data_IF_795985971656
#
_entry.id   IF_795985971656
#
_cell.length_a   1.000
_cell.length_b   1.000
_cell.length_c   1.000
_cell.angle_alpha   90.00
_cell.angle_beta   90.00
_cell.angle_gamma   90.00
#
_symmetry.space_group_name_H-M   'P 1'
#
loop_
_entity.id
_entity.type
_entity.pdbx_description
1 polymer ?
#
# COMPACT_ATOMS: atom_id res chain seq x y z
N UNK A 1 -19.39 -29.31 9.68
CA UNK A 1 -19.15 -29.79 8.26
C UNK A 1 -18.46 -28.78 7.48
N UNK A 2 -17.49 -29.04 7.04
CA UNK A 2 -16.81 -28.06 6.56
C UNK A 2 -17.22 -27.52 5.07
N UNK A 3 -17.14 -26.25 4.47
CA UNK A 3 -17.56 -25.91 3.19
C UNK A 3 -16.95 -26.16 2.19
N UNK A 4 -15.85 -26.89 2.39
CA UNK A 4 -15.35 -27.45 1.05
C UNK A 4 -14.02 -26.22 0.09
N UNK A 5 -14.28 -25.23 1.25
CA UNK A 5 -13.56 -24.07 0.33
C UNK A 5 -12.47 -23.81 1.13
N UNK A 6 -11.66 -24.87 1.50
CA UNK A 6 -10.35 -24.39 2.15
C UNK A 6 -9.44 -24.04 0.98
N UNK A 7 -9.48 -25.17 -0.22
CA UNK A 7 -8.06 -25.26 -1.17
C UNK A 7 -8.44 -23.84 -1.68
N UNK A 8 -9.63 -23.16 -2.24
CA UNK A 8 -10.05 -21.98 -2.84
C UNK A 8 -9.66 -20.47 -1.26
N UNK A 9 -9.45 -21.15 -0.16
CA UNK A 9 -8.99 -20.34 0.84
C UNK A 9 -7.23 -19.68 0.34
N UNK A 10 -6.89 -21.19 0.05
CA UNK A 10 -5.29 -21.44 0.26
C UNK A 10 -4.62 -20.94 -0.52
N UNK A 11 -5.13 -20.96 -2.01
CA UNK A 11 -4.75 -20.39 -3.34
C UNK A 11 -4.82 -18.74 -3.40
N UNK A 12 -5.80 -18.37 -2.61
CA UNK A 12 -6.53 -16.94 -2.26
C UNK A 12 -5.43 -16.17 -1.60
N UNK A 13 -5.14 -17.29 -0.42
CA UNK A 13 -3.74 -16.41 0.37
C UNK A 13 -2.70 -16.38 -0.45
N UNK A 14 -2.19 -17.50 -1.20
CA UNK A 14 -1.10 -17.10 -2.00
C UNK A 14 -1.09 -16.24 -2.64
N UNK A 15 -2.09 -15.81 -3.59
CA UNK A 15 -1.90 -15.02 -4.58
C UNK A 15 -2.20 -13.58 -3.91
N UNK A 16 -2.73 -13.16 -2.80
CA UNK A 16 -2.38 -11.99 -1.89
C UNK A 16 -1.51 -11.50 -1.25
N UNK A 17 -0.74 -13.03 -0.82
CA UNK A 17 0.85 -12.78 -0.52
C UNK A 17 1.83 -12.14 -1.44
N UNK A 18 1.38 -13.01 -2.95
CA UNK A 18 2.20 -12.78 -3.89
C UNK A 18 2.26 -11.21 -4.50
N UNK A 19 1.21 -10.57 -4.08
CA UNK A 19 0.56 -9.22 -5.01
C UNK A 19 1.30 -8.13 -3.70
N UNK A 20 1.30 -8.65 -2.32
CA UNK A 20 2.16 -7.91 -1.11
C UNK A 20 3.82 -8.07 -1.67
N UNK A 21 4.40 -8.96 -2.09
CA UNK A 21 5.81 -9.27 -2.31
C UNK A 21 6.05 -8.18 -3.06
N UNK A 22 4.92 -8.19 -4.70
CA UNK A 22 5.29 -7.30 -5.73
C UNK A 22 5.59 -6.03 -5.33
N UNK A 23 4.33 -5.58 -4.54
CA UNK A 23 4.42 -3.91 -3.68
C UNK A 23 6.06 -3.87 -3.04
N UNK A 24 5.53 -4.63 -2.08
CA UNK A 24 7.69 -4.90 -1.42
C UNK A 24 8.55 -4.13 -2.64
N UNK A 25 8.71 -5.19 -3.40
CA UNK A 25 9.77 -4.81 -4.11
C UNK A 25 9.92 -3.35 -4.86
N UNK A 26 8.34 -3.05 -5.77
CA UNK A 26 8.40 -1.53 -6.12
C UNK A 26 8.39 -0.46 -5.08
N UNK A 27 8.14 -0.66 -3.80
CA UNK A 27 8.47 0.36 -3.11
C UNK A 27 10.09 0.15 -2.43
N UNK A 28 10.77 -0.46 -2.49
CA UNK A 28 12.40 -1.12 -2.01
C UNK A 28 12.87 0.09 -3.60
N UNK A 29 12.04 0.20 -4.94
CA UNK A 29 13.02 0.69 -5.83
C UNK A 29 12.41 2.28 -5.79
N UNK A 30 11.49 2.76 -5.07
CA UNK A 30 11.16 4.35 -4.92
C UNK A 30 11.52 4.84 -4.19
N UNK A 31 13.10 4.36 -3.56
CA UNK A 31 13.73 5.09 -2.71
C UNK A 31 14.77 6.55 -3.37
N UNK A 32 13.85 7.24 -3.38
CA UNK A 32 15.00 8.38 -3.75
C UNK A 32 15.06 9.45 -2.88
N UNK A 33 16.53 9.49 -2.67
CA UNK A 33 17.62 10.71 -1.72
C UNK A 33 17.31 11.96 -2.08
N UNK A 34 16.92 12.38 -0.94
CA UNK A 34 16.29 14.25 -1.07
C UNK A 34 17.69 14.73 -0.97
N UNK A 35 18.00 15.74 -1.63
CA UNK A 35 18.82 16.40 -1.07
C UNK A 35 18.91 17.32 -0.10
N UNK A 36 20.20 17.60 0.60
CA UNK A 36 19.58 18.16 2.09
C UNK A 36 18.91 19.22 2.10
N UNK A 37 18.91 20.29 1.28
CA UNK A 37 18.19 21.64 0.99
C UNK A 37 16.77 21.55 1.16
N UNK A 38 16.15 19.91 0.35
CA UNK A 38 14.76 19.93 0.11
C UNK A 38 14.22 18.32 1.44
N UNK A 39 15.07 18.15 2.57
CA UNK A 39 15.01 17.43 2.67
C UNK A 39 13.58 17.17 3.64
N UNK A 40 13.13 18.83 4.25
CA UNK A 40 12.23 18.72 4.90
C UNK A 40 10.72 19.17 3.96
N UNK A 41 10.98 19.10 2.50
CA UNK A 41 10.02 19.47 1.78
C UNK A 41 8.80 18.32 1.65
N UNK A 42 7.59 18.37 1.89
CA UNK A 42 6.67 17.59 2.42
C UNK A 42 6.22 16.28 1.39
N UNK A 43 7.00 16.56 0.16
CA UNK A 43 6.82 15.53 -0.26
C UNK A 43 7.99 14.44 -0.11
N UNK A 44 9.02 14.42 0.15
CA UNK A 44 10.05 13.38 0.91
C UNK A 44 9.97 13.44 2.13
N UNK A 45 9.05 14.02 3.22
CA UNK A 45 8.70 13.49 4.49
C UNK A 45 7.76 12.21 3.94
N UNK A 46 6.92 12.73 3.22
CA UNK A 46 5.79 11.50 2.67
C UNK A 46 6.46 10.14 2.14
N UNK A 47 7.55 10.50 1.47
CA UNK A 47 7.94 9.58 0.74
C UNK A 47 8.61 8.15 1.61
N UNK A 48 9.44 9.15 2.47
CA UNK A 48 10.16 8.45 3.48
C UNK A 48 8.73 7.80 4.67
N UNK A 49 8.18 8.41 5.41
CA UNK A 49 6.81 7.52 5.80
C UNK A 49 6.08 6.49 4.96
N UNK A 50 6.31 6.35 3.76
CA UNK A 50 5.61 5.19 2.98
C UNK A 50 6.86 4.05 2.52
N UNK A 51 8.10 4.91 2.81
CA UNK A 51 9.17 3.87 2.83
C UNK A 51 9.08 2.84 4.33
N UNK A 52 9.49 3.83 5.47
CA UNK A 52 9.30 3.34 6.67
C UNK A 52 8.16 2.35 6.76
N UNK A 53 6.97 2.38 6.27
CA UNK A 53 5.26 2.10 6.49
C UNK A 53 5.40 0.35 5.90
N UNK A 54 6.21 0.27 4.95
CA UNK A 54 6.40 -0.78 3.66
C UNK A 54 7.63 -1.77 4.80
N UNK A 55 8.83 -1.44 5.45
CA UNK A 55 9.67 -1.82 6.24
C UNK A 55 9.22 -2.45 7.44
N UNK A 56 8.50 -1.60 8.09
CA UNK A 56 7.40 -1.81 9.76
C UNK A 56 6.54 -3.13 9.45
N UNK A 57 5.81 -3.42 7.64
CA UNK A 57 4.80 -4.29 7.47
C UNK A 57 5.38 -5.98 7.16
N UNK A 58 6.99 -5.66 6.59
CA UNK A 58 8.14 -6.58 6.63
C UNK A 58 8.75 -7.13 7.72
N UNK A 59 8.82 -6.31 9.12
CA UNK A 59 9.35 -6.72 10.19
C UNK A 59 8.21 -7.23 11.27
N UNK A 60 7.09 -6.98 11.28
CA UNK A 60 5.98 -7.53 11.19
C UNK A 60 5.73 -8.81 11.13
N UNK A 61 5.65 -9.80 12.15
CA UNK A 61 5.84 -11.22 12.32
C UNK A 61 4.12 -11.83 11.95
N UNK A 62 3.70 -13.31 11.48
CA UNK A 62 2.41 -13.15 11.24
C UNK A 62 1.86 -13.67 12.65
N UNK A 63 0.41 -13.57 12.25
CA UNK A 63 -0.47 -14.32 13.72
C UNK A 63 -0.35 -15.50 13.36
N UNK A 64 0.28 -16.27 14.45
CA UNK A 64 0.57 -17.31 14.75
C UNK A 64 -1.07 -18.07 15.44
N UNK A 65 -2.11 -18.32 14.92
CA UNK A 65 -2.72 -19.36 16.27
C UNK A 65 -2.49 -20.64 16.18
N UNK A 66 -2.10 -20.83 17.23
CA UNK A 66 -2.02 -22.24 17.95
C UNK A 66 -3.03 -22.96 17.85
N UNK A 67 -4.01 -22.78 16.65
CA UNK A 67 -5.18 -23.70 16.73
C UNK A 67 -4.75 -25.34 16.24
N UNK A 68 -4.60 -25.99 17.63
CA UNK A 68 -4.14 -27.62 17.50
C UNK A 68 -5.19 -28.17 16.30
N UNK A 69 -4.23 -28.39 15.15
CA UNK A 69 -4.87 -28.87 14.32
C UNK A 69 -5.66 -30.34 13.88
N UNK A 70 -6.66 -30.39 13.30
CA UNK A 70 -7.80 -31.55 13.79
C UNK A 70 -8.79 -31.60 13.31
N UNK A 71 -9.45 -30.79 13.15
CA UNK A 71 -11.10 -30.17 12.24
C UNK A 71 -11.23 -29.39 11.83
N UNK A 72 -11.59 -29.73 10.65
CA UNK A 72 -12.10 -28.58 8.99
C UNK A 72 -12.72 -27.49 9.30
N UNK A 73 -13.16 -27.40 10.36
CA UNK A 73 -13.66 -26.51 10.75
C UNK A 73 -12.43 -25.35 11.60
N UNK A 74 -11.70 -25.90 12.43
CA UNK A 74 -10.25 -25.34 12.86
C UNK A 74 -9.58 -24.63 11.93
N UNK A 75 -9.27 -25.71 11.04
CA UNK A 75 -8.57 -25.61 9.61
C UNK A 75 -9.09 -23.95 8.69
N UNK A 76 -10.77 -23.98 8.86
CA UNK A 76 -11.18 -22.81 8.09
C UNK A 76 -10.75 -21.56 8.95
N UNK A 77 -10.97 -21.58 10.27
CA UNK A 77 -10.66 -20.21 11.03
C UNK A 77 -9.52 -20.01 10.64
N UNK A 78 -8.21 -20.91 11.26
CA UNK A 78 -7.12 -20.48 11.08
C UNK A 78 -6.53 -20.02 9.25
N UNK A 79 -7.38 -20.21 8.03
CA UNK A 79 -6.70 -19.65 7.00
C UNK A 79 -7.79 -18.27 6.69
N UNK A 80 -9.01 -18.58 7.30
CA UNK A 80 -9.49 -16.71 7.45
C UNK A 80 -9.03 -15.71 8.24
N UNK A 81 -7.89 -16.44 9.44
CA UNK A 81 -6.78 -15.02 10.38
C UNK A 81 -5.99 -14.73 9.14
N UNK A 82 -5.34 -15.99 8.60
CA UNK A 82 -4.30 -16.03 7.60
C UNK A 82 -4.63 -15.30 6.19
N UNK A 83 -5.61 -15.10 5.87
CA UNK A 83 -5.98 -14.29 4.76
C UNK A 83 -6.45 -13.01 5.37
N UNK A 84 -6.98 -12.95 6.19
CA UNK A 84 -6.81 -11.55 6.93
C UNK A 84 -5.77 -10.31 7.55
N UNK A 85 -4.82 -11.01 8.07
CA UNK A 85 -3.69 -10.82 8.32
C UNK A 85 -3.11 -10.28 7.17
N UNK A 86 -2.38 -11.09 5.59
CA UNK A 86 -2.38 -10.68 4.41
C UNK A 86 -2.66 -9.61 3.50
N UNK A 87 -4.34 -9.18 3.95
CA UNK A 87 -5.01 -8.42 2.98
C UNK A 87 -4.74 -7.54 3.85
N UNK A 88 -4.53 -7.30 5.27
CA UNK A 88 -3.92 -6.13 5.75
C UNK A 88 -2.67 -5.42 4.92
N UNK A 89 -1.67 -6.37 5.29
CA UNK A 89 -0.24 -5.91 4.59
C UNK A 89 -0.77 -5.66 3.23
N UNK A 90 -1.28 -6.49 2.64
CA UNK A 90 -1.09 -5.59 1.12
C UNK A 90 -1.75 -4.27 1.20
N UNK A 91 -2.73 -4.29 2.03
CA UNK A 91 -3.34 -2.75 1.71
C UNK A 91 -2.80 -1.79 2.38
N UNK A 92 -2.29 -1.38 3.19
CA UNK A 92 -0.87 -0.79 3.97
C UNK A 92 0.08 -0.15 3.15
N UNK A 93 0.09 -1.67 2.29
CA UNK A 93 1.69 -1.62 1.21
C UNK A 93 1.34 -0.73 -0.31
N UNK A 94 -0.15 -1.22 -0.95
CA UNK A 94 -0.98 -0.62 -1.95
C UNK A 94 -1.02 0.64 -1.56
N UNK A 95 -1.86 1.41 -0.39
CA UNK A 95 -1.57 2.74 -0.09
C UNK A 95 -0.19 3.26 0.22
N UNK A 96 0.73 3.36 0.32
CA UNK A 96 1.93 3.57 0.48
C UNK A 96 2.41 3.73 -0.61
N UNK A 97 2.39 2.64 -1.61
CA UNK A 97 2.52 2.59 -3.06
C UNK A 97 2.39 3.62 -3.81
N UNK A 98 0.47 3.62 -3.81
CA UNK A 98 0.18 4.81 -4.56
C UNK A 98 0.25 6.16 -3.91
N UNK A 99 0.98 6.47 -2.30
CA UNK A 99 1.21 7.94 -2.14
C UNK A 99 2.58 8.08 -2.70
N UNK A 100 3.55 6.77 -2.44
CA UNK A 100 4.91 7.17 -2.97
C UNK A 100 5.23 7.43 -4.89
N UNK A 101 4.19 6.56 -5.42
CA UNK A 101 3.69 7.20 -6.74
C UNK A 101 3.74 8.89 -7.32
N UNK A 102 2.79 9.42 -5.87
CA UNK A 102 2.18 10.15 -6.31
C UNK A 102 3.65 11.67 -5.92
N UNK A 103 3.99 11.00 -4.86
CA UNK A 103 4.93 11.85 -4.36
C UNK A 103 6.43 11.44 -5.98
N UNK A 104 6.33 10.30 -6.46
CA UNK A 104 7.31 10.35 -7.80
C UNK A 104 7.43 11.63 -8.56
N UNK A 105 5.60 11.57 -8.98
CA UNK A 105 5.46 12.51 -9.57
C UNK A 105 5.29 14.27 -9.47
N UNK A 106 5.21 14.26 -8.38
CA UNK A 106 5.75 15.73 -7.95
C UNK A 106 6.84 16.05 -7.76
N UNK A 107 8.22 15.06 -7.52
CA UNK A 107 9.16 14.96 -7.59
C UNK A 107 9.67 15.84 -8.99
N UNK A 108 8.90 14.96 -10.01
CA UNK A 108 9.03 15.03 -11.86
C UNK A 108 8.51 16.15 -11.83
N UNK A 109 7.65 16.44 -11.25
CA UNK A 109 6.60 18.54 -11.68
C UNK A 109 8.11 19.29 -11.04
N UNK A 110 8.57 19.15 -9.86
CA UNK A 110 9.84 20.24 -9.43
C UNK A 110 10.91 20.41 -10.27
N UNK A 111 11.33 19.17 -10.60
CA UNK A 111 12.31 19.01 -11.93
C UNK A 111 12.31 19.63 -12.85
N UNK A 112 10.91 19.54 -13.69
CA UNK A 112 10.85 19.91 -14.68
C UNK A 112 10.58 21.58 -14.61
N UNK A 113 10.25 22.59 -13.39
CA UNK A 113 10.23 23.80 -13.12
C UNK A 113 11.49 24.45 -12.97
N UNK A 114 12.31 23.33 -12.23
CA UNK A 114 13.45 24.10 -11.61
C UNK A 114 14.61 23.91 -12.74
N UNK A 115 14.87 22.91 -13.77
CA UNK A 115 15.36 22.63 -14.84
C UNK A 115 16.68 22.57 -14.85
N UNK A 116 17.17 22.22 -13.46
CA UNK A 116 18.77 21.97 -12.99
C UNK A 116 19.13 23.47 -12.38
N UNK A 117 18.22 24.48 -12.53
CA UNK A 117 18.19 25.43 -12.22
C UNK A 117 18.11 25.56 -10.41
N UNK A 118 18.40 26.21 -9.41
CA UNK A 118 18.61 26.49 -8.22
C UNK A 118 17.04 27.02 -7.81
N UNK A 119 16.54 26.99 -7.35
CA UNK A 119 15.39 27.35 -6.69
C UNK A 119 15.45 29.10 -6.84
N UNK A 120 14.32 30.01 -7.57
CA UNK A 120 14.49 31.37 -7.68
C UNK A 120 12.74 31.70 -7.45
N UNK A 121 12.71 33.58 -6.91
CA UNK A 121 11.52 33.46 -6.89
C UNK A 121 10.56 33.64 -8.06
N UNK A 122 11.28 33.69 -9.40
CA UNK A 122 10.44 32.89 -9.96
C UNK A 122 9.85 32.07 -10.57
N UNK A 123 10.75 31.24 -9.67
CA UNK A 123 9.71 29.57 -9.79
C UNK A 123 9.15 29.68 -8.65
N UNK A 124 8.80 30.45 -7.62
CA UNK A 124 7.93 30.19 -6.46
C UNK A 124 6.33 29.77 -6.58
N UNK A 125 6.03 30.96 -7.76
CA UNK A 125 4.45 30.53 -8.10
C UNK A 125 4.04 29.23 -8.73
N UNK A 126 5.29 28.24 -9.28
CA UNK A 126 5.09 27.34 -10.60
C UNK A 126 5.17 26.21 -9.37
N UNK A 127 6.43 26.26 -8.50
CA UNK A 127 6.96 24.94 -6.89
C UNK A 127 5.94 24.87 -6.61
N UNK A 128 4.73 25.84 -5.99
CA UNK A 128 3.65 26.18 -5.18
C UNK A 128 2.65 25.66 -6.21
N UNK A 129 1.85 25.70 -7.08
CA UNK A 129 1.60 24.93 -7.74
C UNK A 129 1.31 23.62 -7.93
N UNK A 130 2.63 23.24 -7.86
CA UNK A 130 3.45 21.61 -8.21
C UNK A 130 2.98 21.04 -6.50
N UNK A 131 3.28 21.51 -5.42
CA UNK A 131 3.09 21.26 -3.94
C UNK A 131 1.58 21.23 -3.49
N UNK A 132 0.61 21.95 -4.28
CA UNK A 132 -0.83 22.54 -3.69
C UNK A 132 -1.43 21.21 -4.94
N UNK A 133 -1.01 20.70 -5.63
CA UNK A 133 -1.43 19.58 -6.81
C UNK A 133 -1.17 18.28 -5.71
N UNK A 134 0.38 18.16 -5.43
CA UNK A 134 0.60 16.83 -5.06
C UNK A 134 -0.46 16.51 -3.58
N UNK A 135 -0.83 17.44 -2.51
CA UNK A 135 -1.84 17.80 -1.33
C UNK A 135 -3.36 17.69 -2.02
N UNK A 136 -3.58 18.32 -2.33
CA UNK A 136 -4.70 18.98 -2.28
C UNK A 136 -5.98 17.68 -3.72
N UNK A 137 -4.60 17.11 -4.77
CA UNK A 137 -5.25 16.39 -5.59
C UNK A 137 -4.59 14.90 -5.01
N UNK A 138 -3.77 14.83 -5.39
CA UNK A 138 -3.10 13.26 -5.43
C UNK A 138 -3.16 12.24 -4.14
N UNK A 139 -2.84 13.11 -3.19
CA UNK A 139 -2.55 12.73 -1.81
C UNK A 139 -3.92 12.86 -0.99
N UNK A 140 -5.09 13.56 -1.23
CA UNK A 140 -6.51 13.63 -0.87
C UNK A 140 -7.76 12.87 -1.48
N UNK A 141 -7.55 12.03 -2.68
CA UNK A 141 -7.93 11.01 -3.46
C UNK A 141 -6.90 10.00 -3.13
N UNK A 142 -6.52 9.80 -1.80
CA UNK A 142 -5.73 7.80 -1.82
C UNK A 142 -6.68 7.90 -0.70
N UNK A 143 -7.80 7.57 -0.27
CA UNK A 143 -8.57 7.43 1.04
C UNK A 143 -8.08 5.93 1.07
N UNK A 144 -9.07 5.42 2.07
CA UNK A 144 -8.76 3.67 2.23
C UNK A 144 -9.93 3.18 1.44
N UNK A 145 -11.20 3.85 1.00
CA UNK A 145 -11.79 3.16 0.07
C UNK A 145 -11.68 3.37 -1.11
N UNK A 146 -10.95 4.14 -1.57
CA UNK A 146 -10.53 4.21 -2.90
C UNK A 146 -9.43 3.29 -3.52
N UNK A 147 -8.21 3.00 -2.17
CA UNK A 147 -7.58 2.07 -2.19
C UNK A 147 -8.41 0.19 -2.32
N UNK A 148 -9.13 0.46 -1.44
CA UNK A 148 -9.73 -1.12 -1.59
C UNK A 148 -10.21 -1.55 -2.64
N UNK A 149 -11.52 -0.21 -3.28
CA UNK A 149 -11.80 -0.26 -4.21
C UNK A 149 -10.79 -0.78 -5.43
N UNK A 150 -9.64 -0.15 -5.64
CA UNK A 150 -8.64 -0.33 -6.80
C UNK A 150 -8.09 -1.64 -6.54
N UNK A 151 -8.05 -2.53 -5.67
CA UNK A 151 -7.62 -3.70 -4.80
C UNK A 151 -8.88 -4.87 -5.19
N UNK A 152 -9.76 -4.06 -5.09
CA UNK A 152 -10.92 -5.18 -5.69
C UNK A 152 -11.46 -4.76 -7.13
N UNK A 153 -11.64 -4.68 -7.55
CA UNK A 153 -11.49 -4.21 -9.24
C UNK A 153 -10.03 -4.69 -10.01
N UNK A 154 -8.81 -4.88 -9.52
CA UNK A 154 -8.35 -5.49 -9.46
C UNK A 154 -8.23 -7.10 -9.57
N UNK A 155 -8.43 -7.12 -8.54
CA UNK A 155 -8.70 -8.79 -8.40
C UNK A 155 -10.02 -10.03 -8.69
N UNK A 156 -10.81 -9.04 -8.95
CA UNK A 156 -12.18 -8.91 -9.89
C UNK A 156 -11.91 -9.50 -11.49
N UNK A 157 -11.02 -8.54 -11.74
CA UNK A 157 -10.70 -8.49 -13.64
C UNK A 157 -9.54 -9.21 -13.66
N UNK A 158 -9.24 -10.33 -12.59
CA UNK A 158 -8.19 -11.20 -12.92
C UNK A 158 -8.94 -12.40 -12.48
N UNK A 159 -10.36 -12.45 -12.55
CA UNK A 159 -11.06 -13.87 -12.20
C UNK A 159 -10.46 -14.13 -10.62
N UNK A 160 -10.18 -13.58 -9.48
CA UNK A 160 -9.70 -14.44 -8.10
C UNK A 160 -10.85 -14.45 -7.44
N UNK A 161 -10.88 -15.40 -6.78
CA UNK A 161 -11.97 -15.38 -6.06
C UNK A 161 -11.80 -14.47 -4.25
N UNK A 162 -12.46 -14.23 -4.69
CA UNK A 162 -12.70 -12.75 -3.36
C UNK A 162 -13.71 -12.94 -2.30
N UNK A 163 -14.57 -14.10 -2.43
CA UNK A 163 -15.97 -13.90 -1.75
C UNK A 163 -15.78 -13.69 0.00
N UNK A 164 -14.22 -13.90 0.55
CA UNK A 164 -14.11 -14.53 1.88
C UNK A 164 -13.26 -12.80 2.40
N UNK A 165 -12.97 -11.93 1.51
CA UNK A 165 -11.83 -11.22 1.79
C UNK A 165 -12.63 -9.94 2.61
N UNK A 166 -11.71 -9.61 3.66
CA UNK A 166 -12.07 -8.46 4.42
C UNK A 166 -12.45 -7.20 3.95
N UNK A 167 -13.48 -6.71 4.46
CA UNK A 167 -13.93 -5.66 4.12
C UNK A 167 -12.87 -4.43 4.92
N UNK A 168 -13.21 -3.29 3.83
CA UNK A 168 -12.49 -1.93 4.52
C UNK A 168 -12.54 -1.72 5.85
N UNK A 169 -13.47 -1.73 6.76
CA UNK A 169 -14.08 -1.10 7.49
C UNK A 169 -13.18 -2.58 9.13
N UNK A 170 -13.23 -3.47 7.93
CA UNK A 170 -12.52 -4.68 9.14
C UNK A 170 -11.09 -4.19 8.90
N UNK A 171 -10.28 -4.22 7.70
CA UNK A 171 -8.90 -3.60 8.12
C UNK A 171 -8.61 -2.64 8.80
N UNK A 172 -9.67 -1.66 8.54
CA UNK A 172 -9.42 -0.33 9.33
C UNK A 172 -9.63 -0.82 10.90
N UNK A 173 -10.06 -1.57 11.28
CA UNK A 173 -9.92 -2.13 12.84
C UNK A 173 -8.76 -2.36 13.38
N UNK A 174 -7.82 -2.82 12.39
CA UNK A 174 -6.44 -3.41 12.26
C UNK A 174 -5.29 -2.88 12.47
N UNK A 175 -5.59 -0.83 11.55
CA UNK A 175 -4.46 -0.32 11.23
C UNK A 175 -4.10 0.22 12.51
#
# INVERSE_FOLDING_TARGET
MADGLNDARAVRIAEVINDFRNLQHYLSQMNVAAPAHEYHLTGYEILRVCIAEAQSVLAQPFATTNSAAGTPEAQRAQLQAILLDACIRRFRCQRAYLRACAVIRWIQGRNSVLQGQVETTAHATALHAVDQSLRAQEISAITDEYVETALRASDTAQGKWVAEDPSVATIQQHL
#
